data_IF_419087493163
#
_entry.id   IF_419087493163
#
_cell.length_a   1.000
_cell.length_b   1.000
_cell.length_c   1.000
_cell.angle_alpha   90.00
_cell.angle_beta   90.00
_cell.angle_gamma   90.00
#
_symmetry.space_group_name_H-M   'P 1'
#
loop_
_entity.id
_entity.type
_entity.pdbx_description
1 polymer ?
#
# COMPACT_ATOMS: atom_id res chain seq x y z
N UNK A 1 24.46 -1.77 3.41
CA UNK A 1 22.99 -1.80 3.11
C UNK A 1 22.75 -0.69 2.48
N UNK A 2 22.17 -0.95 1.68
CA UNK A 2 20.98 0.12 0.44
C UNK A 2 19.77 0.14 0.74
N UNK A 3 18.73 1.13 0.80
CA UNK A 3 16.95 1.04 1.40
C UNK A 3 16.49 1.23 -0.25
N UNK A 4 16.09 0.76 -0.61
CA UNK A 4 15.20 0.78 -1.84
C UNK A 4 13.71 0.96 -1.20
N UNK A 5 13.19 2.42 -0.89
CA UNK A 5 11.82 2.52 -0.78
C UNK A 5 10.52 2.69 -1.78
N UNK A 6 9.44 2.30 -2.10
CA UNK A 6 8.40 1.88 -2.81
C UNK A 6 7.03 2.53 -1.92
N UNK A 7 7.05 4.12 -2.79
CA UNK A 7 5.37 4.48 -2.16
C UNK A 7 4.41 3.85 -3.37
N UNK A 8 3.85 2.58 -3.12
CA UNK A 8 2.76 1.78 -4.39
C UNK A 8 1.33 2.73 -4.18
N UNK A 9 1.17 3.14 -5.40
CA UNK A 9 -0.22 3.22 -6.10
C UNK A 9 -0.81 2.79 -6.62
N UNK A 10 -2.33 2.80 -7.48
CA UNK A 10 -3.00 2.08 -7.95
C UNK A 10 -2.27 2.27 -9.62
N UNK A 11 -1.67 1.46 -9.94
CA UNK A 11 -0.83 0.71 -11.51
C UNK A 11 0.87 1.87 -11.75
N UNK A 12 0.94 2.70 -10.16
CA UNK A 12 2.44 3.44 -10.98
C UNK A 12 2.50 3.42 -9.02
N UNK A 13 3.90 3.44 -9.06
CA UNK A 13 4.90 3.82 -7.85
C UNK A 13 5.83 4.80 -7.81
N UNK A 14 6.41 5.24 -6.44
CA UNK A 14 7.39 6.24 -6.89
C UNK A 14 8.56 5.46 -6.11
N UNK A 15 9.99 5.46 -6.30
CA UNK A 15 11.15 4.87 -6.15
C UNK A 15 11.66 5.59 -5.58
N UNK A 16 12.59 5.40 -4.50
CA UNK A 16 13.79 6.18 -4.43
C UNK A 16 14.88 4.94 -3.50
N UNK A 17 16.22 5.42 -4.13
CA UNK A 17 17.26 4.40 -3.83
C UNK A 17 18.10 5.41 -2.47
N UNK A 18 18.44 4.68 -1.46
CA UNK A 18 19.40 5.53 -0.03
C UNK A 18 20.45 4.91 -0.03
N UNK A 19 21.41 4.68 0.79
CA UNK A 19 22.30 5.13 1.49
C UNK A 19 22.20 4.94 2.83
N UNK A 20 22.86 4.52 3.80
CA UNK A 20 23.04 5.11 5.01
C UNK A 20 23.65 6.40 4.64
N UNK A 21 23.31 7.17 6.09
CA UNK A 21 23.03 8.42 6.27
C UNK A 21 22.30 9.25 5.38
N UNK A 22 21.25 8.93 4.82
CA UNK A 22 20.80 9.97 3.81
C UNK A 22 21.32 10.04 2.31
N UNK A 23 22.35 9.23 1.83
CA UNK A 23 23.05 9.47 0.68
C UNK A 23 22.07 9.25 -0.60
N UNK A 24 21.24 10.10 -1.21
CA UNK A 24 21.07 9.34 -2.19
C UNK A 24 21.37 8.70 -3.13
N UNK A 25 21.65 8.21 -4.08
CA UNK A 25 22.00 7.31 -4.51
C UNK A 25 20.96 7.08 -6.17
N UNK A 26 19.87 6.96 -6.12
CA UNK A 26 19.03 7.20 -7.18
C UNK A 26 17.60 8.36 -6.70
N UNK A 27 17.78 9.48 -7.23
CA UNK A 27 16.39 10.47 -7.16
C UNK A 27 14.78 9.75 -7.51
N UNK A 28 14.22 9.93 -6.46
CA UNK A 28 12.43 9.42 -6.40
C UNK A 28 12.12 9.64 -8.14
N UNK A 29 11.77 8.33 -8.77
CA UNK A 29 11.62 8.54 -9.84
C UNK A 29 10.20 7.53 -10.23
N UNK A 30 9.35 7.60 -10.99
CA UNK A 30 8.22 6.78 -11.12
C UNK A 30 8.59 6.07 -11.89
N UNK A 31 7.67 4.27 -11.60
CA UNK A 31 7.61 3.61 -12.30
C UNK A 31 6.19 2.65 -12.36
N UNK A 32 5.71 2.52 -13.60
CA UNK A 32 4.73 1.58 -13.82
C UNK A 32 4.66 -0.16 -13.48
N UNK A 33 3.66 -0.55 -13.21
CA UNK A 33 3.67 -2.30 -12.67
C UNK A 33 3.98 -3.09 -13.92
N UNK A 34 4.74 -2.83 -14.94
CA UNK A 34 4.80 -3.60 -16.19
C UNK A 34 5.75 -4.73 -15.73
N UNK A 35 5.99 -5.40 -16.24
CA UNK A 35 7.22 -6.59 -16.35
C UNK A 35 8.04 -5.96 -16.96
N UNK A 36 8.30 -4.90 -17.79
CA UNK A 36 9.09 -4.35 -18.84
C UNK A 36 10.13 -3.62 -17.67
N UNK A 37 9.07 -2.96 -16.91
CA UNK A 37 9.86 -1.93 -15.69
C UNK A 37 10.16 -2.09 -14.62
N UNK A 38 9.54 -3.06 -13.92
CA UNK A 38 9.99 -4.32 -12.78
C UNK A 38 11.72 -4.61 -12.68
N UNK A 39 11.82 -5.13 -14.26
CA UNK A 39 13.10 -5.77 -14.71
C UNK A 39 14.24 -4.83 -14.81
N UNK A 40 12.90 -3.66 -15.73
CA UNK A 40 14.27 -2.29 -15.34
C UNK A 40 14.94 -1.93 -14.21
N UNK A 41 13.93 -1.95 -13.07
CA UNK A 41 14.71 -1.83 -11.94
C UNK A 41 15.22 -2.71 -11.08
N UNK A 42 15.30 -4.30 -11.37
CA UNK A 42 15.98 -5.09 -11.30
C UNK A 42 17.65 -5.39 -11.55
N UNK A 43 17.40 -4.57 -12.86
CA UNK A 43 18.77 -4.38 -13.55
C UNK A 43 19.53 -3.51 -12.98
N UNK A 44 18.78 -2.03 -12.38
CA UNK A 44 19.07 -0.85 -11.99
C UNK A 44 19.97 -1.59 -10.12
N UNK A 45 19.16 -2.68 -9.37
CA UNK A 45 19.44 -3.42 -8.22
C UNK A 45 20.47 -4.26 -8.03
N UNK A 46 20.69 -4.77 -9.17
CA UNK A 46 22.02 -6.04 -9.36
C UNK A 46 23.25 -5.02 -10.03
N UNK A 47 23.20 -3.60 -10.47
CA UNK A 47 23.97 -3.25 -10.74
C UNK A 47 25.35 -2.30 -9.38
N UNK A 48 24.16 -2.53 -7.87
CA UNK A 48 24.80 -1.42 -6.81
C UNK A 48 25.49 -2.73 -5.80
N UNK A 49 26.59 -2.42 -5.60
CA UNK A 49 27.12 -2.87 -4.36
C UNK A 49 26.54 -3.05 -3.03
N UNK A 50 26.09 -4.05 -2.74
CA UNK A 50 25.79 -4.09 -1.01
C UNK A 50 24.28 -5.00 -0.45
N UNK A 51 23.96 -5.02 0.36
CA UNK A 51 22.92 -5.73 0.80
C UNK A 51 21.77 -4.92 0.35
N UNK A 52 20.96 -5.46 -0.31
CA UNK A 52 19.87 -4.12 -1.04
C UNK A 52 18.63 -4.45 -0.26
N UNK A 53 17.75 -4.36 0.37
CA UNK A 53 16.41 -4.35 0.99
C UNK A 53 15.43 -3.41 0.54
N UNK A 54 14.42 -4.08 0.01
CA UNK A 54 13.24 -3.63 -0.64
C UNK A 54 12.10 -2.99 0.52
N UNK A 55 12.06 -1.52 0.75
CA UNK A 55 10.85 -1.28 1.57
C UNK A 55 9.38 -0.84 0.97
N UNK A 56 8.24 -1.50 1.27
CA UNK A 56 7.18 -0.46 0.62
C UNK A 56 5.96 -0.74 1.70
N UNK A 57 5.40 0.64 1.48
CA UNK A 57 3.87 0.47 2.41
C UNK A 57 2.63 -0.43 1.89
N UNK A 58 1.72 -1.24 2.83
CA UNK A 58 0.85 -2.22 2.87
C UNK A 58 -0.50 -0.92 1.93
N UNK A 59 -0.54 -0.74 0.85
CA UNK A 59 -1.12 0.24 -0.05
C UNK A 59 -2.39 -1.01 -0.34
N UNK A 60 -3.33 -1.25 -0.03
CA UNK A 60 -4.22 -2.26 -0.60
C UNK A 60 -4.02 -3.65 -1.35
N UNK A 61 -3.84 -4.13 -2.03
CA UNK A 61 -3.62 -4.90 -2.98
C UNK A 61 -2.71 -4.50 -4.28
N UNK A 62 -2.24 -3.48 -4.42
CA UNK A 62 -1.58 -2.91 -5.20
C UNK A 62 0.21 -2.71 -5.23
N UNK A 63 0.41 -3.32 -4.13
CA UNK A 63 1.94 -3.58 -3.82
C UNK A 63 2.14 -5.33 -4.12
N UNK A 64 0.85 -6.47 -4.25
CA UNK A 64 1.52 -7.56 -4.50
C UNK A 64 2.36 -7.65 -5.27
N UNK A 65 1.75 -7.64 -6.63
CA UNK A 65 2.46 -7.18 -7.65
C UNK A 65 4.19 -7.71 -7.32
N UNK A 66 4.25 -6.02 -7.45
CA UNK A 66 5.90 -5.76 -7.13
C UNK A 66 6.82 -6.82 -6.03
N UNK A 67 5.65 -6.85 -4.59
CA UNK A 67 6.36 -7.94 -3.75
C UNK A 67 6.36 -9.17 -4.21
N UNK A 68 5.60 -10.25 -4.89
CA UNK A 68 6.42 -11.34 -5.56
C UNK A 68 7.03 -11.33 -6.51
N UNK A 69 7.24 -10.38 -7.68
CA UNK A 69 8.26 -10.19 -8.44
C UNK A 69 9.49 -10.04 -7.52
N UNK A 70 10.01 -9.25 -6.52
CA UNK A 70 11.18 -9.15 -6.12
C UNK A 70 11.17 -10.43 -5.18
N UNK A 71 10.84 -10.53 -4.34
CA UNK A 71 10.61 -12.23 -3.50
C UNK A 71 11.00 -12.81 -4.26
N UNK A 72 10.24 -13.57 -5.65
CA UNK A 72 10.95 -14.31 -6.11
C UNK A 72 12.37 -14.22 -6.95
N UNK A 73 12.68 -12.79 -7.12
CA UNK A 73 13.89 -12.29 -7.63
C UNK A 73 15.15 -13.10 -6.30
N UNK A 74 14.77 -13.60 -5.05
CA UNK A 74 15.53 -13.58 -3.79
C UNK A 74 15.89 -12.20 -3.09
N UNK A 75 15.24 -11.33 -3.32
CA UNK A 75 15.40 -9.74 -2.58
C UNK A 75 14.92 -10.16 -1.06
N UNK A 76 15.40 -9.60 -0.26
CA UNK A 76 15.10 -8.83 0.89
C UNK A 76 14.22 -8.07 1.11
N UNK A 77 12.79 -8.44 0.76
CA UNK A 77 11.24 -7.41 0.69
C UNK A 77 10.37 -7.36 2.00
N UNK A 78 10.46 -6.04 2.63
CA UNK A 78 9.03 -5.65 3.88
C UNK A 78 8.34 -5.07 3.20
N UNK A 79 7.09 -5.48 3.47
CA UNK A 79 6.15 -4.44 4.01
C UNK A 79 6.05 -4.04 5.00
N UNK A 80 5.65 -2.72 4.86
CA UNK A 80 5.17 -2.29 6.43
C UNK A 80 4.27 -1.95 6.65
N UNK A 81 3.66 -1.47 7.93
CA UNK A 81 2.05 -1.26 7.98
C UNK A 81 1.82 0.36 7.70
N UNK A 82 0.93 0.86 7.42
CA UNK A 82 0.47 1.87 7.70
C UNK A 82 0.55 3.11 8.11
N UNK A 83 0.52 2.32 9.45
CA UNK A 83 0.00 2.78 11.08
C UNK A 83 1.36 3.07 11.79
N UNK A 84 2.21 2.04 11.23
CA UNK A 84 4.10 2.15 11.47
C UNK A 84 4.26 3.47 10.42
N UNK A 85 4.35 3.65 9.52
CA UNK A 85 4.56 4.77 8.58
C UNK A 85 4.50 6.91 9.44
N UNK A 86 2.82 5.86 9.26
CA UNK A 86 2.04 7.72 10.25
C UNK A 86 2.92 7.83 11.44
N UNK A 87 3.09 6.72 12.45
CA UNK A 87 3.90 7.10 13.51
C UNK A 87 5.27 7.64 13.54
N UNK A 88 6.16 7.10 12.31
CA UNK A 88 7.54 7.78 12.06
C UNK A 88 7.36 9.05 11.38
N UNK A 89 6.08 9.10 10.37
CA UNK A 89 6.53 10.89 9.68
C UNK A 89 5.64 11.68 10.70
N UNK A 90 5.36 11.13 12.05
CA UNK A 90 5.34 12.19 13.15
C UNK A 90 6.19 12.83 13.50
N UNK A 91 7.49 11.37 14.11
CA UNK A 91 8.57 11.44 14.79
C UNK A 91 9.51 12.40 14.15
N UNK A 92 9.65 12.15 12.68
CA UNK A 92 10.58 12.80 12.13
C UNK A 92 10.63 13.90 11.25
N UNK A 93 11.57 15.14 11.85
CA UNK A 93 11.19 16.24 11.24
C UNK A 93 10.83 16.51 9.71
N UNK A 94 10.22 16.05 8.95
CA UNK A 94 10.78 16.19 7.60
C UNK A 94 8.88 16.34 7.69
N UNK A 95 8.83 17.48 7.95
CA UNK A 95 7.76 18.39 7.45
C UNK A 95 7.18 19.22 6.57
N UNK A 96 6.87 18.55 5.54
CA UNK A 96 6.76 19.00 4.08
C UNK A 96 5.52 18.84 3.69
N UNK A 97 4.85 19.28 2.60
CA UNK A 97 3.80 19.12 2.00
C UNK A 97 4.01 17.35 0.80
N UNK A 98 2.98 16.27 1.37
CA UNK A 98 2.39 15.41 0.77
C UNK A 98 2.91 15.03 -0.68
N UNK A 99 4.00 14.45 -0.98
CA UNK A 99 4.06 14.01 -2.13
C UNK A 99 4.63 12.96 -2.53
N UNK A 100 4.28 11.61 -3.93
CA UNK A 100 4.72 10.74 -4.01
C UNK A 100 6.17 10.78 -3.52
N UNK A 101 6.77 11.64 -3.94
CA UNK A 101 8.52 11.15 -4.04
C UNK A 101 9.02 11.95 -2.61
N UNK A 102 8.32 12.54 -1.55
CA UNK A 102 8.56 12.57 -0.02
C UNK A 102 8.13 11.06 0.86
N UNK A 103 7.46 10.74 0.23
CA UNK A 103 6.80 9.76 0.57
C UNK A 103 7.84 7.97 0.33
N UNK A 104 8.45 8.61 -1.05
CA UNK A 104 9.29 7.48 -1.08
C UNK A 104 10.81 7.28 -0.02
N UNK A 105 11.35 8.35 -0.22
CA UNK A 105 12.17 9.23 0.28
C UNK A 105 12.15 8.67 2.03
N UNK A 106 10.95 8.86 2.60
CA UNK A 106 10.41 8.46 3.82
C UNK A 106 10.63 6.79 3.88
N UNK A 107 9.82 6.35 3.22
CA UNK A 107 9.81 5.11 3.56
C UNK A 107 11.01 4.24 3.29
N UNK A 108 12.17 4.73 1.90
CA UNK A 108 13.87 4.33 2.16
C UNK A 108 14.23 4.44 4.01
N UNK A 109 14.44 6.07 4.00
CA UNK A 109 14.76 6.13 5.02
C UNK A 109 14.42 5.45 6.20
N UNK A 110 12.88 5.05 6.79
CA UNK A 110 13.15 4.25 7.36
C UNK A 110 13.36 2.86 7.52
N UNK A 111 13.54 2.01 5.92
CA UNK A 111 14.29 0.96 5.72
C UNK A 111 15.65 1.04 6.27
N UNK A 112 16.15 2.27 6.20
CA UNK A 112 17.62 2.33 7.21
C UNK A 112 17.78 2.42 8.41
N UNK A 113 17.17 3.26 9.38
CA UNK A 113 16.89 3.86 10.69
C UNK A 113 16.09 2.28 11.16
N UNK A 114 15.40 2.18 10.76
CA UNK A 114 14.52 1.00 11.58
C UNK A 114 15.15 -0.62 10.83
N UNK A 115 16.09 -1.02 10.30
CA UNK A 115 16.34 -1.89 10.05
C UNK A 115 16.67 -3.20 10.51
N UNK A 116 16.44 -3.10 11.87
CA UNK A 116 16.45 -4.15 12.76
C UNK A 116 14.81 -4.30 12.95
N UNK A 117 14.16 -4.08 12.58
CA UNK A 117 12.30 -4.15 12.85
C UNK A 117 11.69 -4.24 11.57
N UNK A 118 12.19 -4.55 10.24
CA UNK A 118 12.33 -4.74 9.27
C UNK A 118 12.13 -6.37 9.12
N UNK A 119 10.80 -6.50 8.71
CA UNK A 119 10.56 -8.32 8.54
C UNK A 119 10.39 -8.61 7.44
N UNK A 120 11.70 -9.36 6.69
CA UNK A 120 11.64 -10.27 5.70
C UNK A 120 10.20 -10.85 5.17
N UNK A 121 9.41 -10.56 4.36
CA UNK A 121 8.56 -11.29 3.74
C UNK A 121 8.91 -12.99 3.08
N UNK A 122 8.29 -13.57 3.67
CA UNK A 122 8.32 -15.24 3.72
C UNK A 122 7.12 -15.52 2.49
N UNK A 123 6.53 -15.22 1.76
CA UNK A 123 5.51 -15.40 0.71
C UNK A 123 4.08 -16.31 1.64
N UNK A 124 3.91 -15.96 1.17
CA UNK A 124 2.20 -16.39 1.58
C UNK A 124 2.12 -17.36 1.21
N UNK A 125 1.73 -18.68 1.53
CA UNK A 125 1.61 -19.95 1.06
C UNK A 125 -0.05 -19.38 0.29
N UNK A 126 -0.26 -20.08 -0.95
CA UNK A 126 -0.94 -20.09 -2.06
C UNK A 126 -2.35 -19.92 -1.30
N UNK A 127 -2.55 -21.03 -0.79
CA UNK A 127 -4.12 -21.20 0.17
C UNK A 127 -4.11 -19.70 1.09
N UNK A 128 -3.75 -19.25 1.66
CA UNK A 128 -3.85 -17.83 2.82
C UNK A 128 -3.84 -17.00 1.63
N UNK A 129 -2.96 -17.02 0.38
CA UNK A 129 -3.44 -15.95 -0.18
C UNK A 129 -4.79 -15.28 -1.03
N UNK A 130 -5.11 -16.75 -1.32
CA UNK A 130 -6.90 -17.10 -1.79
C UNK A 130 -7.82 -16.57 -0.43
N UNK A 131 -7.31 -17.34 0.46
CA UNK A 131 -8.25 -16.73 1.87
C UNK A 131 -8.40 -15.63 2.50
N UNK A 132 -7.48 -15.17 2.08
CA UNK A 132 -6.90 -13.42 2.34
C UNK A 132 -8.01 -13.04 0.94
N UNK A 133 -8.21 -13.16 -0.36
CA UNK A 133 -8.72 -12.57 -1.14
C UNK A 133 -9.86 -12.57 -1.18
N UNK A 134 -10.48 -14.06 -0.71
CA UNK A 134 -11.83 -14.21 -0.58
C UNK A 134 -12.30 -13.81 1.05
N UNK A 135 -12.04 -13.24 2.20
CA UNK A 135 -11.86 -12.94 3.20
C UNK A 135 -12.62 -11.38 3.09
N UNK A 136 -11.42 -10.50 1.98
CA UNK A 136 -11.68 -9.28 1.40
C UNK A 136 -13.36 -8.70 0.26
N UNK A 137 -13.36 -10.15 -0.51
CA UNK A 137 -14.52 -9.92 -1.20
C UNK A 137 -15.61 -10.57 -0.08
N UNK A 138 -15.81 -11.24 0.54
CA UNK A 138 -16.49 -11.35 1.65
C UNK A 138 -17.20 -10.11 2.44
N UNK A 139 -16.13 -9.69 3.34
CA UNK A 139 -16.50 -7.99 3.65
C UNK A 139 -17.52 -7.19 3.01
N UNK A 140 -16.46 -6.81 1.36
CA UNK A 140 -16.96 -5.62 0.89
C UNK A 140 -18.64 -6.36 0.55
N UNK A 141 -18.91 -7.37 0.09
CA UNK A 141 -20.61 -8.28 -0.59
C UNK A 141 -21.26 -8.07 1.15
N UNK A 142 -20.77 -8.07 1.96
CA UNK A 142 -21.53 -7.84 3.59
C UNK A 142 -21.80 -6.53 3.69
N UNK A 143 -21.00 -5.37 3.42
CA UNK A 143 -20.84 -3.63 3.80
C UNK A 143 -21.84 -3.62 2.44
N UNK A 144 -22.06 -3.83 1.03
CA UNK A 144 -22.87 -3.59 0.29
C UNK A 144 -24.26 -4.20 0.74
N UNK A 145 -24.30 -5.33 1.68
CA UNK A 145 -25.65 -5.72 1.61
C UNK A 145 -26.14 -5.26 2.88
N UNK A 146 -25.03 -4.77 3.63
CA UNK A 146 -25.89 -3.82 4.86
C UNK A 146 -26.63 -2.24 4.75
N UNK A 147 -26.02 -1.55 3.40
CA UNK A 147 -25.78 -0.48 2.65
C UNK A 147 -27.63 -0.73 1.96
N UNK A 148 -27.32 -1.78 1.54
CA UNK A 148 -29.10 -2.06 0.70
C UNK A 148 -29.70 -1.89 1.51
N UNK A 149 -30.16 -3.45 2.55
CA UNK A 149 -30.40 -3.09 3.55
C UNK A 149 -31.43 -1.56 4.26
N UNK A 150 -30.40 -1.22 4.90
CA UNK A 150 -30.72 0.25 4.84
C UNK A 150 -31.38 1.28 4.26
N UNK A 151 -31.44 1.41 2.64
CA UNK A 151 -31.45 1.82 2.00
C UNK A 151 -33.39 1.33 1.85
N UNK A 152 -33.33 0.46 1.86
CA UNK A 152 -34.78 -0.27 1.71
C UNK A 152 -35.43 0.13 2.78
N UNK A 153 -34.95 -0.66 3.86
CA UNK A 153 -35.97 0.87 5.43
C UNK A 153 -35.70 1.74 4.89
N UNK A 154 -35.36 2.92 4.61
CA UNK A 154 -35.58 4.09 4.58
C UNK A 154 -37.17 4.32 3.67
N UNK A 155 -36.64 3.72 3.00
CA UNK A 155 -37.58 3.66 1.51
C UNK A 155 -38.91 3.21 1.97
N UNK A 156 -39.26 1.96 2.55
CA UNK A 156 -40.30 1.62 3.63
C UNK A 156 -40.91 2.59 4.70
N UNK A 157 -39.90 3.38 5.63
CA UNK A 157 -40.28 4.51 6.26
C UNK A 157 -40.94 5.77 5.44
N UNK A 158 -40.47 5.80 4.71
CA UNK A 158 -40.92 7.50 3.84
C UNK A 158 -42.35 6.90 2.80
N UNK A 159 -42.45 5.64 2.80
CA UNK A 159 -43.63 5.40 2.11
C UNK A 159 -44.57 5.36 3.38
N UNK A 160 -44.80 4.45 4.17
CA UNK A 160 -45.62 4.56 5.42
C UNK A 160 -45.77 5.92 5.68
N UNK A 161 -45.06 7.19 5.47
CA UNK A 161 -45.43 8.88 6.15
C UNK A 161 -46.13 9.37 5.43
N UNK A 162 -46.27 8.68 3.83
CA UNK A 162 -47.22 8.87 2.58
C UNK A 162 -48.66 8.74 2.87
N UNK A 163 -48.81 7.25 3.32
CA UNK A 163 -50.18 6.34 3.46
C UNK A 163 -50.69 7.44 4.61
N UNK A 164 -50.01 7.56 5.74
CA UNK A 164 -50.86 8.56 7.21
C UNK A 164 -51.20 9.76 7.01
N UNK A 165 -50.53 10.19 6.03
CA UNK A 165 -51.12 11.79 5.62
C UNK A 165 -52.81 11.68 5.53
N UNK A 166 -53.84 12.14 6.37
CA UNK A 166 -55.26 12.24 6.05
C UNK A 166 -54.91 13.27 5.63
N UNK A 167 -55.93 12.71 4.44
CA UNK A 167 -56.74 13.88 3.10
C UNK A 167 -57.66 15.05 4.19
N UNK A 168 -57.23 16.26 4.49
CA UNK A 168 -57.76 17.16 4.40
C UNK A 168 -59.02 17.69 3.86
N UNK A 169 -60.27 17.10 3.85
CA UNK A 169 -61.08 17.91 3.62
C UNK A 169 -61.45 18.96 3.47
N UNK A 170 -61.64 19.56 2.22
CA UNK A 170 -62.02 21.09 1.54
C UNK A 170 -62.84 21.84 2.42
#
# INVERSE_FOLDING_TARGET
MISVGIDVSKGKSTVCILKPYGEIMCSPFEMLHGEKELNALDDLLNKLDGEIRIVMEATGIYHLPILTFFHEKGYFVSVINPFAMKKYAKDSSIRGAKTDKLDSIMIANYGIEKWFKLQRYKGDEEIYAELKLLGRRYRHYMELHVKALQELTHILDLSLIHISEPTRPY
#
